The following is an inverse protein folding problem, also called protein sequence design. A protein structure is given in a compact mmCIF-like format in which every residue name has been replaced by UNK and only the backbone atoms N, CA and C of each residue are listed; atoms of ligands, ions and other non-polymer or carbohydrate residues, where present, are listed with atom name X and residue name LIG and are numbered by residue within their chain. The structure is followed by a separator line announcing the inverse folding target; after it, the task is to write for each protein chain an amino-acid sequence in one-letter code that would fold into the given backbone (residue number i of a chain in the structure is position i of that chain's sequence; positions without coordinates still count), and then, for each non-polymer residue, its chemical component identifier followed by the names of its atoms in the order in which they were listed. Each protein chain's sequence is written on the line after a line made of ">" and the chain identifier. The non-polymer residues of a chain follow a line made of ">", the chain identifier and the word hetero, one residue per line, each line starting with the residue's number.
data_IF_710456256321
#
_entry.id   IF_710456256321
#
_cell.length_a   1.000
_cell.length_b   1.000
_cell.length_c   1.000
_cell.angle_alpha   90.00
_cell.angle_beta   90.00
_cell.angle_gamma   90.00
#
_symmetry.space_group_name_H-M   'P 1'
#
loop_
_entity.id
_entity.type
_entity.pdbx_description
1 polymer ?
#
# COMPACT_ATOMS: atom_id res chain seq x y z
N UNK A 1 17.92 -2.72 5.49
CA UNK A 1 17.20 -2.08 4.02
C UNK A 1 16.50 -0.94 3.81
N UNK A 2 16.18 -0.13 2.79
CA UNK A 2 15.52 1.27 2.41
C UNK A 2 13.78 0.50 2.86
N UNK A 3 13.20 1.43 3.42
CA UNK A 3 11.85 0.66 3.32
C UNK A 3 10.84 0.61 2.20
N UNK A 4 11.42 1.54 1.05
CA UNK A 4 11.09 1.14 -0.14
C UNK A 4 11.05 -0.01 -0.77
N UNK A 5 11.96 -0.81 -0.65
CA UNK A 5 12.40 -2.58 -1.03
C UNK A 5 11.56 -3.19 -0.23
N UNK A 6 11.49 -2.80 1.22
CA UNK A 6 9.88 -3.92 1.89
C UNK A 6 9.08 -3.91 1.14
N UNK A 7 8.50 -2.75 1.07
CA UNK A 7 6.81 -2.06 0.34
C UNK A 7 6.83 -2.97 -0.96
N UNK A 8 7.64 -2.44 -1.86
CA UNK A 8 7.87 -3.99 -3.09
C UNK A 8 7.82 -5.28 -2.53
N UNK A 9 8.02 -5.51 -1.86
CA UNK A 9 7.92 -7.25 -1.67
C UNK A 9 6.68 -7.52 -0.60
N UNK A 10 5.95 -6.46 0.20
CA UNK A 10 4.86 -6.71 0.64
C UNK A 10 3.85 -6.65 -0.31
N UNK A 11 3.94 -5.92 -1.60
CA UNK A 11 3.01 -5.55 -2.29
C UNK A 11 2.72 -6.68 -3.27
N UNK A 12 3.99 -7.26 -3.35
CA UNK A 12 4.03 -8.36 -4.64
C UNK A 12 3.62 -9.76 -3.97
N UNK A 13 2.96 -9.65 -2.40
CA UNK A 13 2.05 -10.43 -2.18
C UNK A 13 0.52 -10.82 -2.27
N UNK A 14 0.37 -9.32 -2.61
CA UNK A 14 -0.87 -9.32 -2.94
C UNK A 14 -1.47 -8.63 -4.49
N UNK A 15 0.03 -8.49 -4.92
CA UNK A 15 -0.33 -7.86 -6.79
C UNK A 15 -0.44 -9.30 -7.43
N UNK A 16 -1.06 -9.47 -8.54
CA UNK A 16 -1.56 -10.63 -9.55
C UNK A 16 -0.15 -10.33 -10.96
N UNK A 17 0.21 -9.35 -10.99
CA UNK A 17 0.84 -8.69 -11.81
C UNK A 17 2.39 -7.97 -11.78
N UNK A 18 3.42 -8.01 -12.76
CA UNK A 18 4.01 -7.25 -12.25
C UNK A 18 4.03 -5.83 -12.33
N UNK A 19 4.31 -4.63 -11.19
CA UNK A 19 4.50 -3.37 -11.92
C UNK A 19 5.79 -2.50 -11.25
N UNK A 20 5.14 -1.39 -11.25
CA UNK A 20 6.25 -0.27 -11.48
C UNK A 20 5.74 0.52 -10.68
N UNK A 21 6.21 2.13 -10.32
CA UNK A 21 5.42 2.73 -9.45
C UNK A 21 4.68 3.39 -10.36
N UNK A 22 4.49 3.59 -11.42
CA UNK A 22 3.37 4.31 -12.18
C UNK A 22 2.27 3.22 -12.88
N UNK A 23 2.37 2.16 -12.53
CA UNK A 23 1.08 1.03 -12.95
C UNK A 23 0.15 1.32 -12.19
N UNK A 24 -0.90 1.42 -12.63
CA UNK A 24 -2.16 1.59 -12.13
C UNK A 24 -2.44 0.07 -11.16
N UNK A 25 -3.34 0.60 -10.09
CA UNK A 25 -3.60 -0.50 -8.97
C UNK A 25 -4.40 -1.92 -10.04
N UNK A 26 -5.33 -1.56 -10.52
CA UNK A 26 -6.27 -2.67 -11.18
C UNK A 26 -5.14 -3.29 -12.28
N UNK A 27 -4.01 -2.73 -12.97
CA UNK A 27 -3.45 -3.66 -13.54
C UNK A 27 -2.24 -4.52 -12.60
N UNK A 28 -2.13 -3.93 -11.84
CA UNK A 28 -0.57 -4.68 -10.72
C UNK A 28 -1.87 -5.97 -10.12
N UNK A 29 -3.40 -5.71 -10.59
CA UNK A 29 -4.25 -6.48 -9.88
C UNK A 29 -4.09 -6.49 -8.53
N UNK A 30 -4.08 -5.12 -7.70
CA UNK A 30 -4.54 -4.68 -6.56
C UNK A 30 -5.98 -4.44 -6.27
N UNK A 31 -6.82 -5.26 -5.71
CA UNK A 31 -8.23 -4.88 -5.74
C UNK A 31 -8.16 -4.25 -3.97
N UNK A 32 -9.40 -3.18 -3.96
CA UNK A 32 -9.83 -2.61 -2.78
C UNK A 32 -9.15 -3.68 -1.25
N UNK A 33 -10.13 -4.92 -1.47
CA UNK A 33 -9.67 -6.09 -0.12
C UNK A 33 -8.17 -6.14 -0.04
N UNK A 34 -7.24 -6.57 -1.45
CA UNK A 34 -6.55 -6.36 -0.57
C UNK A 34 -5.21 -5.40 -0.27
N UNK A 35 -5.43 -4.26 -1.15
CA UNK A 35 -5.31 -2.87 -0.70
C UNK A 35 -5.32 -2.40 1.02
N UNK A 36 -6.73 -3.33 1.77
CA UNK A 36 -6.84 -3.09 3.13
C UNK A 36 -6.09 -3.91 3.94
N UNK A 37 -5.58 -5.24 3.49
CA UNK A 37 -5.19 -6.22 4.13
C UNK A 37 -3.59 -5.64 4.12
N UNK A 38 -3.33 -5.06 3.02
CA UNK A 38 -2.04 -4.09 3.07
C UNK A 38 -1.59 -3.77 3.93
N UNK A 39 -2.44 -2.66 3.83
CA UNK A 39 -2.28 -0.95 5.00
C UNK A 39 -2.36 -1.90 6.61
N UNK A 40 -3.23 -2.74 6.72
CA UNK A 40 -3.16 -3.61 7.82
C UNK A 40 -1.76 -4.21 8.29
N UNK A 41 -0.78 -4.97 7.53
CA UNK A 41 0.35 -5.51 7.35
C UNK A 41 1.22 -4.87 7.36
N UNK A 42 1.15 -3.27 6.98
CA UNK A 42 2.35 -2.41 6.93
C UNK A 42 2.42 -2.16 8.70
N UNK A 43 1.04 -1.89 9.16
CA UNK A 43 1.17 -0.84 10.17
C UNK A 43 1.22 -1.12 11.04
N UNK A 44 0.99 -2.61 11.44
CA UNK A 44 1.80 -3.33 12.05
C UNK A 44 1.09 -2.39 14.06
N UNK A 45 0.39 -2.17 14.11
CA UNK A 45 -0.69 -1.43 15.11
C UNK A 45 -2.26 -2.07 14.58
N UNK A 46 -2.85 -2.61 15.86
CA UNK A 46 -4.52 -3.30 15.15
C UNK A 46 -5.55 -1.77 15.89
N UNK A 47 -4.40 -0.96 16.13
CA UNK A 47 -5.25 0.40 16.81
C UNK A 47 -5.40 1.52 15.72
N UNK A 48 -4.20 1.52 14.81
CA UNK A 48 -4.35 2.65 13.94
C UNK A 48 -5.20 2.74 13.06
N UNK A 49 -5.47 4.25 13.22
CA UNK A 49 -7.05 4.71 12.32
C UNK A 49 -6.55 4.73 10.49
N UNK A 50 -7.04 3.82 9.59
CA UNK A 50 -7.01 3.98 8.89
C UNK A 50 -7.94 5.19 8.22
N UNK A 51 -7.09 6.50 7.65
CA UNK A 51 -8.13 7.40 6.76
C UNK A 51 -8.38 6.65 5.40
N UNK A 52 -9.16 6.47 5.02
CA UNK A 52 -10.01 6.16 3.88
C UNK A 52 -10.51 6.89 3.29
N UNK A 53 -10.28 8.33 3.40
CA UNK A 53 -11.14 9.37 2.33
C UNK A 53 -9.84 9.30 1.41
N UNK A 54 -8.74 9.51 2.09
CA UNK A 54 -7.17 9.68 1.30
C UNK A 54 -6.79 8.47 0.59
N UNK A 55 -7.54 7.41 0.36
CA UNK A 55 -7.53 6.23 -0.75
C UNK A 55 -8.45 7.09 -2.18
N UNK A 56 -8.99 7.87 -2.09
CA UNK A 56 -9.61 8.32 -3.44
C UNK A 56 -8.44 8.66 -4.43
N UNK A 57 -6.93 9.00 -3.52
CA UNK A 57 -5.83 9.69 -4.67
C UNK A 57 -5.01 8.35 -5.02
N UNK A 58 -5.38 7.58 -4.12
CA UNK A 58 -4.19 6.31 -4.59
C UNK A 58 -4.23 5.82 -5.98
N UNK A 59 -4.11 5.72 -7.20
CA UNK A 59 -4.20 5.59 -8.22
C UNK A 59 -3.05 4.26 -9.06
N UNK A 60 -1.86 4.60 -8.55
CA UNK A 60 -0.65 3.74 -9.31
C UNK A 60 0.18 3.33 -7.57
N UNK A 61 0.91 2.10 -7.88
CA UNK A 61 1.74 2.00 -6.80
C UNK A 61 2.35 2.87 -6.04
N UNK A 62 3.18 3.51 -7.01
CA UNK A 62 4.02 4.38 -6.35
C UNK A 62 3.05 5.77 -5.10
N UNK A 63 1.55 5.61 -5.90
CA UNK A 63 0.42 6.36 -4.69
C UNK A 63 0.60 5.68 -3.48
N UNK A 64 0.48 4.50 -4.28
CA UNK A 64 0.39 2.94 -2.43
C UNK A 64 1.26 3.39 -1.85
N UNK A 65 2.44 2.98 -1.84
CA UNK A 65 3.55 3.33 -1.25
C UNK A 65 3.67 4.44 -0.56
N UNK A 66 3.61 5.78 -1.01
CA UNK A 66 3.35 6.75 -0.78
C UNK A 66 2.47 7.22 0.60
N UNK A 67 1.24 6.57 0.11
CA UNK A 67 0.18 6.51 1.61
C UNK A 67 0.54 5.79 2.31
N UNK A 68 1.40 4.04 1.96
CA UNK A 68 1.57 3.34 3.44
C UNK A 68 2.42 3.89 3.85
N UNK A 69 3.32 4.52 3.39
CA UNK A 69 4.72 4.82 4.24
C UNK A 69 4.33 6.45 4.93
N UNK A 70 2.99 6.73 4.74
CA UNK A 70 2.34 8.30 5.79
C UNK A 70 1.50 7.24 6.49
N UNK A 71 0.58 6.86 6.71
CA UNK A 71 0.50 5.84 7.55
C UNK A 71 1.02 4.55 8.48
N UNK A 72 2.76 4.24 7.97
CA UNK A 72 3.13 3.67 8.84
C UNK A 72 3.44 5.05 9.92
N UNK A 73 3.66 6.57 9.52
CA UNK A 73 4.40 7.31 9.66
C UNK A 73 3.96 7.97 11.17
N UNK A 74 2.14 7.99 10.73
CA UNK A 74 0.99 8.32 11.36
C UNK A 74 0.91 7.26 12.67
N UNK A 75 1.13 6.15 12.74
CA UNK A 75 1.28 4.98 13.96
C UNK A 75 1.92 4.93 14.98
N UNK A 76 2.88 6.20 15.16
CA UNK A 76 3.83 6.39 15.90
C UNK A 76 4.22 7.50 16.89
#
# INVERSE_FOLDING_TARGET
>A
MPLTSNLDQTIEKYATGRFTDTTPLLEAGIESLALLRLAVEVVADDDAEIDLASLVDVRTVGDLKAWLMRLAASAC
#
